data_IF_083836361682
#
_entry.id   IF_083836361682
#
_cell.length_a   1.000
_cell.length_b   1.000
_cell.length_c   1.000
_cell.angle_alpha   90.00
_cell.angle_beta   90.00
_cell.angle_gamma   90.00
#
_symmetry.space_group_name_H-M   'P 1'
#
loop_
_entity.id
_entity.type
_entity.pdbx_description
1 polymer ?
#
# COMPACT_ATOMS: atom_id res chain seq x y z
N UNK A 1 -11.32 -0.31 -2.35
CA UNK A 1 -10.28 -0.99 -3.77
C UNK A 1 -8.42 -0.59 -3.11
N UNK A 2 -8.43 -0.08 -2.18
CA UNK A 2 -7.26 0.07 -1.33
C UNK A 2 -5.77 -1.54 -1.48
N UNK A 3 -6.43 -2.68 -1.36
CA UNK A 3 -5.90 -3.71 -1.77
C UNK A 3 -5.01 -4.25 -3.25
N UNK A 4 -6.04 -3.17 -4.16
CA UNK A 4 -5.24 -3.11 -5.83
C UNK A 4 -3.79 -2.21 -5.95
N UNK A 5 -3.67 -1.20 -4.81
CA UNK A 5 -2.56 -0.94 -4.53
C UNK A 5 -1.42 -1.79 -4.05
N UNK A 6 -1.48 -3.14 -3.35
CA UNK A 6 -0.80 -3.54 -2.47
C UNK A 6 0.28 -4.37 -3.81
N UNK A 7 1.50 -4.18 -3.67
CA UNK A 7 1.97 -5.45 -4.27
C UNK A 7 2.69 -6.70 -4.00
N UNK A 8 2.81 -6.44 -1.99
CA UNK A 8 3.20 -7.83 -1.59
C UNK A 8 4.69 -6.74 -0.87
N UNK A 9 5.28 -6.01 -1.19
CA UNK A 9 6.04 -5.50 -0.85
C UNK A 9 6.89 -3.78 -0.94
N UNK A 10 5.50 -3.30 -1.17
CA UNK A 10 5.27 -1.64 -1.50
C UNK A 10 4.21 -1.26 -1.72
N UNK A 11 4.19 -0.33 -2.35
CA UNK A 11 2.80 -0.05 -3.63
C UNK A 11 3.12 0.73 -4.74
N UNK A 12 1.81 0.42 -5.39
CA UNK A 12 1.51 1.38 -6.83
C UNK A 12 1.22 2.87 -6.50
N UNK A 13 1.56 3.52 -7.39
CA UNK A 13 1.20 5.42 -7.43
C UNK A 13 -0.26 5.31 -7.61
N UNK A 14 -0.70 4.66 -9.11
CA UNK A 14 -1.83 4.12 -9.58
C UNK A 14 -2.16 3.08 -9.93
N UNK A 15 -3.54 2.67 -10.86
CA UNK A 15 -3.91 1.54 -10.94
C UNK A 15 -3.94 1.78 -13.10
N UNK A 16 -2.92 2.49 -13.26
CA UNK A 16 -2.48 2.51 -15.24
C UNK A 16 -2.65 1.31 -15.53
N UNK A 17 -2.00 -0.09 -14.97
CA UNK A 17 -1.55 -0.90 -15.09
C UNK A 17 -2.60 -2.05 -15.40
N UNK A 18 -3.98 -1.64 -14.79
CA UNK A 18 -5.00 -2.06 -14.71
C UNK A 18 -5.79 -1.76 -16.00
N UNK A 19 -5.94 -0.61 -16.57
CA UNK A 19 -6.85 -0.20 -17.77
C UNK A 19 -6.09 0.18 -18.79
N UNK A 20 -4.55 0.24 -19.22
CA UNK A 20 -3.80 0.43 -20.12
C UNK A 20 -2.94 -0.44 -20.64
N UNK A 21 -3.17 -1.86 -19.49
CA UNK A 21 -2.36 -2.71 -19.98
C UNK A 21 -0.66 -2.39 -20.19
N UNK A 22 0.07 -1.76 -19.34
CA UNK A 22 1.17 -1.45 -18.97
C UNK A 22 1.70 -1.77 -18.10
N UNK A 23 3.03 -2.19 -17.94
CA UNK A 23 3.51 -2.28 -16.59
C UNK A 23 2.97 -0.96 -14.88
N UNK A 24 3.27 -1.93 -13.54
CA UNK A 24 2.50 -1.17 -12.70
C UNK A 24 3.64 -0.13 -12.53
N UNK A 25 2.98 1.26 -12.11
CA UNK A 25 4.04 2.31 -11.93
C UNK A 25 4.23 2.44 -10.43
N UNK A 26 5.32 1.53 -10.08
CA UNK A 26 5.20 1.62 -8.26
C UNK A 26 5.87 2.77 -7.84
N UNK A 27 4.70 2.80 -6.91
CA UNK A 27 5.28 4.31 -5.35
C UNK A 27 6.50 4.46 -4.99
N UNK A 28 7.27 5.37 -5.41
CA UNK A 28 8.53 5.86 -4.72
C UNK A 28 8.49 5.40 -2.75
N UNK A 29 9.37 5.74 -2.68
CA UNK A 29 9.60 4.95 -0.96
C UNK A 29 9.13 6.36 -0.23
N UNK A 30 8.72 7.68 -0.94
CA UNK A 30 8.66 8.76 0.15
C UNK A 30 6.94 8.54 -0.27
N UNK A 31 6.49 8.65 -1.57
CA UNK A 31 5.16 8.16 -1.72
C UNK A 31 4.42 7.35 -0.94
N UNK A 32 5.46 5.96 -0.81
CA UNK A 32 4.91 4.83 -0.03
C UNK A 32 4.56 4.97 1.42
N UNK A 33 5.73 5.67 1.97
CA UNK A 33 5.78 6.52 2.94
C UNK A 33 4.57 7.66 3.78
N UNK A 34 4.34 8.31 2.50
CA UNK A 34 3.11 9.18 2.31
C UNK A 34 1.45 8.66 2.38
N UNK A 35 1.05 7.09 1.63
CA UNK A 35 0.01 6.55 1.67
C UNK A 35 0.15 5.56 2.68
N UNK A 36 1.13 4.95 3.89
CA UNK A 36 1.33 4.64 5.06
C UNK A 36 0.40 5.35 6.41
N UNK A 37 1.27 7.04 6.02
CA UNK A 37 0.68 7.96 6.61
C UNK A 37 -0.92 8.23 6.56
N UNK A 38 -0.98 8.32 5.59
CA UNK A 38 -2.79 8.55 5.33
C UNK A 38 -3.16 7.50 6.32
N UNK A 39 -3.10 6.30 5.73
CA UNK A 39 -3.49 5.09 6.29
C UNK A 39 -3.62 5.63 7.92
N UNK A 40 -2.45 5.52 8.77
CA UNK A 40 -2.49 6.10 10.00
C UNK A 40 -3.18 6.88 10.47
N UNK A 41 -3.54 7.93 9.72
CA UNK A 41 -4.41 9.04 10.21
C UNK A 41 -5.74 8.70 9.89
N UNK A 42 -6.01 7.92 8.70
CA UNK A 42 -7.47 7.28 8.12
C UNK A 42 -7.68 6.85 9.87
N UNK A 43 -6.75 5.71 10.20
CA UNK A 43 -7.65 4.70 11.28
C UNK A 43 -7.64 5.33 12.40
N UNK A 44 -7.66 6.64 12.54
CA UNK A 44 -7.88 7.42 13.65
C UNK A 44 -9.23 8.34 13.80
N UNK A 45 -9.83 7.49 13.12
CA UNK A 45 -10.99 8.46 12.74
C UNK A 45 -11.82 7.50 11.91
N UNK A 46 -11.91 5.96 11.37
CA UNK A 46 -12.60 5.26 11.21
C UNK A 46 -11.59 4.17 11.53
N UNK A 47 -13.07 3.15 12.33
CA UNK A 47 -12.47 1.72 12.58
C UNK A 47 -12.87 0.83 12.10
N UNK A 48 -12.65 0.46 11.00
CA UNK A 48 -12.58 -0.22 9.82
C UNK A 48 -10.96 -0.65 9.87
N UNK A 49 -11.26 -2.38 10.36
CA UNK A 49 -9.89 -3.02 10.60
C UNK A 49 -8.69 -3.12 8.95
N UNK A 50 -9.11 -3.13 7.98
CA UNK A 50 -8.67 -3.35 6.79
C UNK A 50 -7.88 -1.70 6.57
N UNK A 51 -8.24 -0.82 7.18
CA UNK A 51 -7.28 0.66 7.21
C UNK A 51 -5.99 0.30 7.96
N UNK A 52 -6.41 -0.15 9.32
CA UNK A 52 -5.13 -0.29 10.40
C UNK A 52 -4.49 -1.64 10.19
N UNK A 53 -4.90 -2.31 9.23
CA UNK A 53 -3.79 -3.56 8.99
C UNK A 53 -3.22 -3.59 7.80
N UNK A 54 -3.73 -2.64 6.60
CA UNK A 54 -3.43 -2.55 5.87
C UNK A 54 -1.68 -1.76 6.29
N UNK A 55 -2.22 -0.43 6.52
CA UNK A 55 -1.20 0.68 7.41
C UNK A 55 0.06 -0.02 7.94
N UNK A 56 -0.22 -1.08 8.98
CA UNK A 56 1.15 -1.63 9.53
C UNK A 56 1.98 -2.60 8.76
N UNK A 57 0.85 -3.36 7.94
CA UNK A 57 1.66 -4.28 6.76
C UNK A 57 2.79 -3.81 5.88
N UNK A 58 2.05 -2.26 5.21
CA UNK A 58 2.46 -1.29 4.48
C UNK A 58 4.04 -0.38 5.01
N UNK A 59 3.76 -0.29 6.30
CA UNK A 59 4.90 -0.30 7.29
C UNK A 59 6.03 -1.07 7.56
N UNK A 60 5.43 -2.21 7.39
CA UNK A 60 6.70 -2.91 7.26
C UNK A 60 7.58 -3.67 6.23
N UNK A 61 6.88 -3.27 4.97
CA UNK A 61 7.58 -2.99 3.72
C UNK A 61 8.91 -2.05 3.71
N UNK A 62 8.71 -1.01 4.22
CA UNK A 62 9.86 0.11 4.62
C UNK A 62 11.08 -0.92 4.83
N UNK A 63 10.76 -1.43 6.05
CA UNK A 63 11.83 -2.69 6.84
C UNK A 63 12.13 -3.68 6.09
N UNK A 64 12.24 -3.96 4.73
CA UNK A 64 12.40 -5.08 3.62
C UNK A 64 11.57 -6.18 4.10
N UNK A 65 10.39 -6.30 5.08
CA UNK A 65 9.36 -7.24 4.81
C UNK A 65 8.57 -7.55 3.48
N UNK A 66 8.10 -8.69 3.12
CA UNK A 66 7.34 -9.21 2.31
C UNK A 66 5.90 -9.91 2.41
N UNK A 67 4.95 -9.70 2.23
CA UNK A 67 3.87 -10.64 1.95
C UNK A 67 4.62 -12.10 1.92
N UNK A 68 3.54 -13.28 2.40
CA UNK A 68 4.17 -14.48 2.19
C UNK A 68 3.57 -14.84 1.03
N UNK A 69 4.36 -15.70 0.71
CA UNK A 69 3.91 -16.32 -0.94
C UNK A 69 3.86 -17.77 -0.62
N UNK A 70 2.91 -18.75 -1.40
CA UNK A 70 2.66 -19.57 -1.62
C UNK A 70 3.90 -20.87 -1.98
#
# INVERSE_FOLDING_TARGET
>A
MLLLFDTGSGTSYDLRHLFLCVAPNLARWDYHATHVNQLLLLATIDNDPLISRTAERWKGYMFGKRAKHN
#
